data_IF_738005712150
#
_entry.id   IF_738005712150
#
_cell.length_a   1.000
_cell.length_b   1.000
_cell.length_c   1.000
_cell.angle_alpha   90.00
_cell.angle_beta   90.00
_cell.angle_gamma   90.00
#
_symmetry.space_group_name_H-M   'P 1'
#
loop_
_entity.id
_entity.type
_entity.pdbx_description
1 polymer ?
#
# COMPACT_ATOMS: atom_id res chain seq x y z
N UNK A 1 -2.01 -12.53 -3.87
CA UNK A 1 -2.47 -13.42 -2.32
C UNK A 1 -3.82 -12.76 -1.83
N UNK A 2 -4.38 -13.68 -0.89
CA UNK A 2 -5.77 -13.86 -0.15
C UNK A 2 -5.49 -12.42 0.42
N UNK A 3 -4.61 -11.69 0.73
CA UNK A 3 -4.58 -10.10 0.85
C UNK A 3 -4.40 -9.02 -0.10
N UNK A 4 -4.35 -9.66 -0.89
CA UNK A 4 -4.37 -8.77 -2.39
C UNK A 4 -5.71 -7.15 -2.38
N UNK A 5 -4.98 -5.98 -2.41
CA UNK A 5 -6.17 -5.14 -2.58
C UNK A 5 -6.95 -5.17 -3.26
N UNK A 6 -8.20 -5.14 -3.10
CA UNK A 6 -9.44 -4.64 -4.00
C UNK A 6 -9.62 -3.67 -5.03
N UNK A 7 -9.21 -2.59 -3.92
CA UNK A 7 -8.96 -1.10 -4.82
C UNK A 7 -8.00 -0.21 -4.03
N UNK A 8 -7.74 0.56 -4.90
CA UNK A 8 -6.73 2.05 -3.99
C UNK A 8 -7.38 3.20 -5.00
N UNK A 9 -7.25 4.10 -4.44
CA UNK A 9 -7.51 5.66 -4.75
C UNK A 9 -7.21 6.32 -3.60
N UNK A 10 -7.27 7.76 -4.07
CA UNK A 10 -7.40 8.91 -3.21
C UNK A 10 -8.04 9.83 -3.29
N UNK A 11 -7.59 10.70 -1.75
CA UNK A 11 -9.15 12.10 -2.05
C UNK A 11 -7.91 13.41 -2.28
N UNK A 12 -6.89 13.26 -3.01
CA UNK A 12 -6.13 14.09 -3.13
C UNK A 12 -5.36 14.72 -1.86
N UNK A 13 -5.40 14.15 -0.47
CA UNK A 13 -4.27 13.99 0.74
C UNK A 13 -3.33 12.80 0.96
N UNK A 14 -4.72 11.54 1.05
CA UNK A 14 -4.55 10.59 1.39
C UNK A 14 -4.66 9.06 0.64
N UNK A 15 -3.72 8.36 0.78
CA UNK A 15 -4.38 7.13 -0.27
C UNK A 15 -4.93 5.67 0.83
N UNK A 16 -6.04 5.31 0.09
CA UNK A 16 -6.81 4.37 0.64
C UNK A 16 -6.35 3.50 -0.10
N UNK A 17 -5.96 2.16 0.32
CA UNK A 17 -5.78 0.31 0.00
C UNK A 17 -6.87 -0.53 0.99
N UNK A 18 -7.60 -0.40 -0.04
CA UNK A 18 -9.25 -1.37 0.00
C UNK A 18 -8.56 -3.00 0.42
N UNK A 19 -8.48 -3.77 1.52
CA UNK A 19 -8.54 -4.87 1.62
C UNK A 19 -9.59 -5.89 1.44
N UNK A 20 -9.64 -7.10 1.08
CA UNK A 20 -10.16 -8.31 1.19
C UNK A 20 -10.91 -8.10 2.25
N UNK A 21 -11.77 -8.07 3.17
CA UNK A 21 -12.82 -8.07 4.09
C UNK A 21 -12.03 -9.31 5.10
N UNK A 22 -11.43 -10.48 4.84
CA UNK A 22 -10.99 -11.67 5.72
C UNK A 22 -9.44 -11.29 6.07
N UNK A 23 -9.13 -9.88 5.59
CA UNK A 23 -7.78 -9.22 5.87
C UNK A 23 -7.22 -9.38 7.05
N UNK A 24 -8.46 -8.94 7.84
CA UNK A 24 -8.57 -8.61 9.29
C UNK A 24 -8.50 -9.86 10.55
N UNK A 25 -8.57 -11.32 9.99
CA UNK A 25 -8.35 -12.24 10.38
C UNK A 25 -6.78 -12.63 10.19
N UNK A 26 -6.26 -11.94 9.36
CA UNK A 26 -4.56 -12.36 8.79
C UNK A 26 -3.82 -11.11 9.39
N UNK A 27 -2.61 -11.58 9.08
CA UNK A 27 -1.59 -10.18 8.99
C UNK A 27 -1.90 -8.92 8.26
N UNK A 28 -1.95 -7.98 8.27
CA UNK A 28 -1.75 -6.68 7.67
C UNK A 28 -0.41 -6.23 7.16
N UNK A 29 -0.32 -6.20 5.40
CA UNK A 29 1.34 -5.70 5.02
C UNK A 29 1.87 -4.63 5.50
N UNK A 30 3.09 -4.71 5.79
CA UNK A 30 3.63 -3.08 6.05
C UNK A 30 3.80 -2.74 4.11
N UNK A 31 3.45 -1.30 4.21
CA UNK A 31 3.91 -0.79 2.81
C UNK A 31 5.01 -0.18 3.02
N UNK A 32 5.25 0.54 2.03
CA UNK A 32 6.53 0.81 1.79
C UNK A 32 6.41 1.84 0.51
N UNK A 33 6.50 2.98 0.57
CA UNK A 33 6.39 4.19 -0.55
C UNK A 33 7.52 3.81 -1.44
N UNK A 34 7.48 3.97 -2.58
CA UNK A 34 8.50 4.34 -3.51
C UNK A 34 9.19 5.53 -3.57
N UNK A 35 10.27 5.87 -3.03
CA UNK A 35 10.76 7.67 -3.72
C UNK A 35 10.88 7.63 -4.63
N UNK A 36 11.02 8.84 -4.99
CA UNK A 36 11.70 9.30 -6.03
C UNK A 36 12.94 8.72 -6.87
N UNK A 37 14.00 8.52 -5.77
CA UNK A 37 15.14 7.85 -5.97
C UNK A 37 15.14 6.15 -6.50
N UNK A 38 13.56 5.68 -6.31
CA UNK A 38 13.17 4.31 -6.45
C UNK A 38 13.43 3.57 -5.04
N UNK A 39 13.66 4.20 -3.68
CA UNK A 39 14.44 3.28 -2.79
C UNK A 39 12.93 3.51 -1.84
N UNK A 40 12.33 2.34 -0.99
CA UNK A 40 11.53 1.64 -0.15
C UNK A 40 11.07 3.19 0.93
N UNK A 41 10.19 3.44 1.22
CA UNK A 41 10.14 4.73 2.49
C UNK A 41 9.54 4.10 3.40
N UNK A 42 9.43 3.92 4.33
CA UNK A 42 8.33 4.29 5.88
C UNK A 42 7.87 5.12 5.87
N UNK A 43 6.66 4.74 5.36
CA UNK A 43 4.92 6.12 5.68
C UNK A 43 4.24 5.77 7.04
N UNK A 44 4.02 6.85 7.64
CA UNK A 44 2.75 7.17 8.62
C UNK A 44 1.43 6.58 7.71
N UNK A 45 0.56 5.42 8.31
CA UNK A 45 -0.14 4.91 7.95
C UNK A 45 -1.07 4.17 9.17
N UNK A 46 -2.52 4.16 8.79
CA UNK A 46 -3.36 4.20 9.93
C UNK A 46 -4.11 3.03 9.14
N UNK A 47 -4.58 2.09 9.86
CA UNK A 47 -5.63 0.85 9.24
C UNK A 47 -6.96 1.24 9.89
N UNK A 48 -7.96 1.03 9.48
CA UNK A 48 -9.41 1.24 9.56
C UNK A 48 -10.38 0.25 8.74
N UNK A 49 -10.58 -0.97 9.73
CA UNK A 49 -11.19 -1.97 9.43
C UNK A 49 -10.66 -2.85 8.30
N UNK A 50 -11.13 -3.08 7.28
CA UNK A 50 -10.08 -3.21 6.19
C UNK A 50 -9.16 -2.26 4.98
N UNK A 51 -9.35 -1.09 5.70
CA UNK A 51 -8.57 -0.08 5.08
C UNK A 51 -7.08 0.18 5.58
N UNK A 52 -6.49 0.62 4.70
CA UNK A 52 -5.05 0.90 4.82
C UNK A 52 -4.87 2.08 4.23
N UNK A 53 -4.67 3.50 5.13
CA UNK A 53 -4.95 4.99 5.04
C UNK A 53 -3.40 5.29 5.31
N UNK A 54 -3.02 5.47 4.08
CA UNK A 54 -1.65 6.31 3.85
C UNK A 54 -1.95 7.99 4.07
N UNK A 55 -0.94 8.52 5.22
CA UNK A 55 -1.50 9.72 5.34
C UNK A 55 -0.13 11.17 4.31
N UNK A 56 -0.27 10.37 2.88
CA UNK A 56 0.32 11.23 1.74
C UNK A 56 0.17 10.19 0.49
N UNK A 57 0.45 11.03 -0.71
CA UNK A 57 0.44 10.88 -1.83
C UNK A 57 1.19 9.89 -2.54
N UNK A 58 1.40 9.08 -3.33
CA UNK A 58 2.64 8.44 -3.82
C UNK A 58 2.48 7.93 -5.00
N UNK A 59 3.36 7.99 -6.01
CA UNK A 59 3.28 7.53 -7.39
C UNK A 59 3.45 5.84 -7.58
N UNK A 60 4.04 5.23 -6.55
CA UNK A 60 4.26 3.85 -6.61
C UNK A 60 4.42 3.30 -5.12
N UNK A 61 3.99 2.57 -4.53
CA UNK A 61 4.46 1.57 -3.36
C UNK A 61 4.27 0.10 -3.10
N UNK A 62 4.64 -0.35 -2.44
CA UNK A 62 5.10 -2.02 -2.11
C UNK A 62 4.18 -2.19 -0.97
N UNK A 63 3.26 -3.67 -1.23
CA UNK A 63 3.15 -4.19 0.12
C UNK A 63 3.53 -5.31 0.15
N UNK A 64 4.64 -5.66 1.62
CA UNK A 64 5.40 -6.62 1.66
C UNK A 64 4.85 -7.91 2.52
N UNK A 65 4.98 -8.80 2.71
CA UNK A 65 4.11 -9.77 3.59
C UNK A 65 5.04 -11.55 3.26
N UNK A 66 5.29 -11.89 5.03
CA UNK A 66 6.17 -12.58 5.08
C UNK A 66 7.78 -12.31 5.43
N UNK A 67 8.07 -13.23 5.54
CA UNK A 67 10.32 -13.08 6.03
C UNK A 67 10.45 -14.12 4.70
N UNK A 68 12.22 -13.48 4.59
CA UNK A 68 13.25 -14.26 3.72
C UNK A 68 12.53 -14.48 2.64
N UNK A 69 12.59 -15.83 2.32
CA UNK A 69 12.20 -16.68 0.92
C UNK A 69 10.35 -16.83 0.12
N UNK A 70 9.84 -16.28 1.54
CA UNK A 70 8.22 -16.27 1.63
C UNK A 70 8.18 -15.12 1.38
N UNK A 71 8.65 -14.11 1.17
CA UNK A 71 7.98 -12.60 1.40
C UNK A 71 7.43 -12.63 0.11
N UNK A 72 6.27 -12.56 0.04
CA UNK A 72 5.14 -11.99 -1.08
C UNK A 72 5.00 -10.07 -0.96
N UNK A 73 5.21 -9.92 -2.29
CA UNK A 73 5.13 -8.31 -2.58
C UNK A 73 4.09 -8.13 -3.84
N UNK A 74 3.30 -6.95 -3.70
CA UNK A 74 2.11 -6.13 -4.56
C UNK A 74 2.90 -4.90 -4.57
N UNK A 75 3.22 -4.39 -5.73
CA UNK A 75 3.44 -2.98 -6.32
C UNK A 75 1.98 -2.73 -6.61
N UNK A 76 1.90 -1.28 -6.17
CA UNK A 76 1.00 -0.67 -6.48
C UNK A 76 1.51 0.80 -7.14
N UNK A 77 0.82 0.78 -8.65
CA UNK A 77 1.51 1.83 -9.35
C UNK A 77 0.15 2.74 -9.84
N UNK A 78 0.24 4.22 -9.79
CA UNK A 78 -0.71 5.18 -9.87
C UNK A 78 -1.00 5.25 -11.58
N UNK A 79 -1.73 5.22 -11.91
CA UNK A 79 -2.03 5.21 -13.69
C UNK A 79 -2.53 6.40 -14.11
N UNK A 80 -2.78 7.56 -13.32
CA UNK A 80 -3.44 8.88 -13.99
C UNK A 80 -2.50 9.43 -14.14
N UNK A 81 -0.99 9.48 -14.37
CA UNK A 81 -0.45 10.09 -14.90
C UNK A 81 0.50 11.33 -14.38
N UNK A 82 -0.62 11.41 -12.66
CA UNK A 82 0.32 12.99 -12.17
C UNK A 82 1.32 12.84 -11.77
N UNK A 83 2.66 13.36 -11.66
CA UNK A 83 3.55 12.97 -10.50
C UNK A 83 3.21 13.08 -9.26
N UNK A 84 3.66 12.13 -8.34
CA UNK A 84 4.06 12.70 -7.14
C UNK A 84 4.64 13.71 -6.88
N UNK A 85 4.24 14.74 -6.54
CA UNK A 85 5.14 16.16 -5.96
C UNK A 85 5.75 15.88 -4.76
#
# INVERSE_FOLDING_TARGET
PPWRPMSVFDDGRRVYVVFPRGIVQGEMPPIFVIGPKGEPEVVNSRIHQNILIVDRLFGAAELRLGNGKHQQTVRIMRTDGRPSS
#
